data_IF_181589928840
#
_entry.id   IF_181589928840
#
_cell.length_a   1.000
_cell.length_b   1.000
_cell.length_c   1.000
_cell.angle_alpha   90.00
_cell.angle_beta   90.00
_cell.angle_gamma   90.00
#
_symmetry.space_group_name_H-M   'P 1'
#
loop_
_entity.id
_entity.type
_entity.pdbx_description
1 polymer ?
#
# COMPACT_ATOMS: atom_id res chain seq x y z
N UNK A 1 2.32 -12.17 -14.57
CA UNK A 1 1.35 -12.46 -12.86
C UNK A 1 1.92 -12.24 -11.80
N UNK A 2 1.99 -12.28 -10.53
CA UNK A 2 2.83 -11.79 -9.50
C UNK A 2 3.49 -13.14 -8.58
N UNK A 3 4.18 -12.71 -7.84
CA UNK A 3 4.39 -13.87 -7.15
C UNK A 3 3.42 -14.53 -5.87
N UNK A 4 3.55 -15.38 -5.25
CA UNK A 4 2.73 -16.27 -4.14
C UNK A 4 2.83 -14.88 -2.77
N UNK A 5 1.95 -15.04 -2.33
CA UNK A 5 2.06 -13.91 -1.03
C UNK A 5 2.79 -14.02 -0.12
N UNK A 6 3.32 -15.20 0.10
CA UNK A 6 4.37 -15.71 1.18
C UNK A 6 5.94 -14.35 0.30
N UNK A 7 5.88 -14.35 -0.57
CA UNK A 7 7.09 -14.10 -1.20
C UNK A 7 7.03 -12.41 -1.47
N UNK A 8 6.12 -11.89 -2.01
CA UNK A 8 5.44 -10.57 -1.66
C UNK A 8 5.43 -10.29 -0.17
N UNK A 9 5.50 -11.10 0.87
CA UNK A 9 4.99 -10.11 2.12
C UNK A 9 6.69 -9.78 2.47
N UNK A 10 7.44 -11.18 2.24
CA UNK A 10 8.86 -11.16 2.40
C UNK A 10 9.67 -10.10 2.25
N UNK A 11 9.47 -9.63 1.31
CA UNK A 11 10.22 -8.66 0.38
C UNK A 11 9.82 -7.23 0.31
N UNK A 12 8.13 -7.18 0.82
CA UNK A 12 7.73 -5.85 1.44
C UNK A 12 8.17 -6.01 2.67
N UNK A 13 8.50 -6.49 3.55
CA UNK A 13 8.86 -6.58 4.99
C UNK A 13 10.05 -6.06 5.23
N UNK A 14 10.92 -6.35 4.48
CA UNK A 14 12.37 -6.12 4.30
C UNK A 14 12.06 -4.56 3.90
N UNK A 15 11.53 -4.09 3.35
CA UNK A 15 11.97 -2.31 2.87
C UNK A 15 10.91 -1.66 4.08
N UNK A 16 10.05 -2.54 4.33
CA UNK A 16 9.22 -1.75 5.81
C UNK A 16 10.00 -1.55 6.68
N UNK A 17 10.97 -2.96 7.16
CA UNK A 17 12.07 -2.51 7.43
C UNK A 17 12.76 -1.60 7.62
N UNK A 18 13.36 -1.26 6.72
CA UNK A 18 14.45 -0.39 6.29
C UNK A 18 13.94 1.10 6.29
N UNK A 19 12.45 1.36 6.46
CA UNK A 19 11.70 2.25 6.62
C UNK A 19 11.72 2.65 7.81
N UNK A 20 11.03 2.09 8.63
CA UNK A 20 10.71 1.56 9.83
C UNK A 20 11.83 2.23 11.08
N UNK A 21 12.64 1.05 10.94
CA UNK A 21 13.50 0.91 11.99
C UNK A 21 15.23 1.37 11.70
N UNK A 22 15.91 1.37 10.26
CA UNK A 22 16.71 2.15 9.71
C UNK A 22 16.18 3.70 9.94
N UNK A 23 15.50 4.02 8.93
CA UNK A 23 15.34 5.29 9.01
C UNK A 23 14.65 6.42 9.78
N UNK A 24 13.99 5.78 11.05
CA UNK A 24 12.87 6.01 11.58
C UNK A 24 11.68 6.53 11.00
N UNK A 25 11.07 6.33 9.65
CA UNK A 25 9.88 6.93 9.03
C UNK A 25 8.78 6.83 9.73
N UNK A 26 7.95 7.31 9.45
CA UNK A 26 6.31 7.13 9.74
C UNK A 26 6.11 6.21 9.39
N UNK A 27 5.04 4.81 9.77
CA UNK A 27 4.79 3.49 9.70
C UNK A 27 3.82 3.88 8.29
N UNK A 28 3.08 5.39 8.27
CA UNK A 28 2.24 5.59 6.56
C UNK A 28 3.06 5.92 5.42
N UNK A 29 4.21 5.47 5.79
CA UNK A 29 5.09 5.76 4.24
C UNK A 29 5.14 5.17 3.38
N UNK A 30 5.14 3.88 3.81
CA UNK A 30 4.72 2.40 2.73
C UNK A 30 3.49 1.89 3.47
N UNK A 31 2.82 1.19 2.18
CA UNK A 31 1.53 0.24 2.28
C UNK A 31 1.64 -0.67 1.46
N UNK A 32 0.57 -2.28 1.79
CA UNK A 32 0.29 -2.94 0.66
C UNK A 32 -1.21 -3.68 1.53
N UNK A 33 -1.52 -3.73 0.20
CA UNK A 33 -3.10 -4.53 0.12
C UNK A 33 -2.93 -5.43 -0.29
N UNK A 34 -4.08 -6.32 0.07
CA UNK A 34 -4.25 -7.81 0.30
C UNK A 34 -5.76 -7.60 -0.16
N UNK A 35 -6.07 -7.91 -0.98
CA UNK A 35 -7.21 -8.61 -1.57
C UNK A 35 -7.44 -10.20 -1.79
N UNK A 36 -8.30 -10.79 -1.94
CA UNK A 36 -8.71 -12.39 -2.58
C UNK A 36 -9.48 -11.87 -4.06
N UNK A 37 -9.11 -11.90 -4.67
CA UNK A 37 -9.19 -12.18 -6.35
C UNK A 37 -8.55 -12.92 -7.26
N UNK A 38 -9.03 -12.87 -8.44
CA UNK A 38 -7.83 -13.30 -9.72
C UNK A 38 -6.92 -12.06 -9.99
N UNK A 39 -6.06 -12.27 -11.08
CA UNK A 39 -4.98 -11.29 -10.95
C UNK A 39 -5.55 -9.71 -11.35
N UNK A 40 -5.72 -8.72 -10.97
CA UNK A 40 -6.84 -7.37 -10.80
C UNK A 40 -5.70 -6.76 -10.17
N UNK A 41 -5.83 -5.26 -10.26
CA UNK A 41 -6.02 -4.29 -9.72
C UNK A 41 -7.29 -3.38 -9.07
N UNK A 42 -7.26 -3.78 -7.68
CA UNK A 42 -8.23 -3.44 -7.19
C UNK A 42 -7.87 -2.12 -6.83
N UNK A 43 -6.99 -1.02 -6.15
CA UNK A 43 -6.49 0.14 -5.90
C UNK A 43 -7.50 0.97 -4.95
N UNK A 44 -7.92 0.50 -3.97
CA UNK A 44 -8.84 0.95 -2.85
C UNK A 44 -7.73 1.60 -2.07
N UNK A 45 -6.84 0.53 -0.90
CA UNK A 45 -5.71 0.86 -0.07
C UNK A 45 -4.94 2.44 -1.00
N UNK A 46 -4.65 2.33 -2.44
CA UNK A 46 -3.84 2.79 -3.28
C UNK A 46 -3.74 4.29 -3.02
N UNK A 47 -5.65 4.17 -3.65
CA UNK A 47 -5.76 5.69 -3.37
C UNK A 47 -6.43 6.26 -2.04
N UNK A 48 -6.49 5.17 -1.04
CA UNK A 48 -6.73 6.29 0.34
C UNK A 48 -4.90 6.62 0.32
N UNK A 49 -3.78 5.83 0.48
CA UNK A 49 -2.37 5.78 0.31
C UNK A 49 -2.35 7.55 0.25
N UNK A 50 -2.90 7.69 -1.47
CA UNK A 50 -2.81 8.94 -2.36
C UNK A 50 -3.00 9.85 -1.78
N UNK A 51 -4.71 10.02 -1.18
CA UNK A 51 -5.32 11.06 -0.35
C UNK A 51 -4.38 11.60 0.49
N UNK A 52 -4.45 10.64 1.26
CA UNK A 52 -3.28 10.82 2.81
C UNK A 52 -2.42 11.71 1.96
N UNK A 53 -1.47 11.18 1.84
CA UNK A 53 0.09 11.83 0.99
C UNK A 53 0.21 12.92 -0.16
N UNK A 54 -0.59 13.18 -0.67
CA UNK A 54 -0.92 14.32 -1.58
C UNK A 54 -1.74 15.42 -1.62
N UNK A 55 -2.53 14.61 -0.06
CA UNK A 55 -3.80 15.84 0.32
C UNK A 55 -4.36 16.23 -0.78
N UNK A 56 -4.74 15.23 -1.65
CA UNK A 56 -5.85 15.19 -2.32
C UNK A 56 -7.47 15.25 -2.28
N UNK A 57 -8.41 16.11 -2.34
CA UNK A 57 -9.68 15.98 -2.45
C UNK A 57 -9.88 14.47 -2.36
N UNK A 58 -10.77 13.62 -1.78
CA UNK A 58 -11.17 12.18 -1.77
C UNK A 58 -12.69 13.06 -2.98
N UNK A 59 -12.64 11.67 -4.07
CA UNK A 59 -13.29 12.44 -5.09
C UNK A 59 -15.22 12.29 -4.26
N UNK A 60 -16.21 13.26 -4.46
CA UNK A 60 -17.32 12.98 -4.24
C UNK A 60 -18.43 11.98 -4.69
N UNK A 61 -18.93 11.18 -4.36
CA UNK A 61 -19.54 10.16 -4.83
C UNK A 61 -20.91 10.42 -4.89
N UNK A 62 -21.36 11.75 -4.03
CA UNK A 62 -22.61 12.22 -4.19
C UNK A 62 -22.56 13.21 -5.67
N UNK A 63 -23.00 12.36 -6.68
CA UNK A 63 -23.55 13.00 -8.24
C UNK A 63 -24.82 12.25 -8.71
#
# INVERSE_FOLDING_TARGET
GVADDWTVAWEFAKVRELYAAQLKLSPSVCQIEWFVGPHQIHGVGTYEFLHQHLQWPKRDTRR
#
